data_IF_908478274307
#
_entry.id   IF_908478274307
#
_cell.length_a   1.000
_cell.length_b   1.000
_cell.length_c   1.000
_cell.angle_alpha   90.00
_cell.angle_beta   90.00
_cell.angle_gamma   90.00
#
_symmetry.space_group_name_H-M   'P 1'
#
loop_
_entity.id
_entity.type
_entity.pdbx_description
1 polymer ?
#
# COMPACT_ATOMS: atom_id res chain seq x y z
N UNK A 1 15.12 -6.45 24.65
CA UNK A 1 14.63 -6.20 23.40
C UNK A 1 13.11 -5.70 23.45
N UNK A 2 12.44 -5.00 24.48
CA UNK A 2 11.05 -4.63 24.75
C UNK A 2 10.55 -3.92 23.32
N UNK A 3 9.76 -4.58 22.54
CA UNK A 3 9.07 -3.74 21.36
C UNK A 3 7.41 -3.57 22.46
N UNK A 4 7.55 -2.86 23.00
CA UNK A 4 6.05 -2.51 23.87
C UNK A 4 5.21 -2.10 22.67
N UNK A 5 4.12 -3.42 22.98
CA UNK A 5 2.63 -3.20 22.77
C UNK A 5 1.98 -2.18 23.49
N UNK A 6 2.09 -0.50 23.14
CA UNK A 6 1.42 0.50 23.70
C UNK A 6 0.10 -0.26 23.69
N UNK A 7 -0.65 -0.49 24.72
CA UNK A 7 -1.83 -0.87 25.47
C UNK A 7 -2.80 0.16 25.36
N UNK A 8 -3.37 0.79 24.06
CA UNK A 8 -4.69 1.30 23.67
C UNK A 8 -5.20 0.53 22.62
N UNK A 9 -6.07 -0.73 22.51
CA UNK A 9 -6.65 -1.27 21.27
C UNK A 9 -7.89 -0.34 20.70
N UNK A 10 -7.35 1.05 20.59
CA UNK A 10 -8.52 2.18 20.12
C UNK A 10 -9.36 1.27 18.64
N UNK A 11 -10.27 1.52 19.04
CA UNK A 11 -11.41 0.58 17.58
C UNK A 11 -10.90 1.43 16.59
N UNK A 12 -10.51 1.19 15.36
CA UNK A 12 -9.94 2.13 14.68
C UNK A 12 -11.67 2.40 13.87
N UNK A 13 -11.54 3.77 13.25
CA UNK A 13 -13.29 3.92 12.52
C UNK A 13 -12.92 4.04 11.01
N UNK A 14 -14.01 4.27 10.59
CA UNK A 14 -13.80 4.58 8.62
C UNK A 14 -13.82 6.12 8.83
N UNK A 15 -13.82 7.03 10.34
CA UNK A 15 -13.48 8.51 10.07
C UNK A 15 -12.23 8.69 10.08
N UNK A 16 -11.31 7.79 10.77
CA UNK A 16 -9.91 7.63 10.97
C UNK A 16 -9.34 7.53 9.89
N UNK A 17 -9.66 6.02 9.19
CA UNK A 17 -8.92 5.88 7.40
C UNK A 17 -8.95 7.20 6.39
N UNK A 18 -10.33 7.87 6.30
CA UNK A 18 -10.36 8.87 5.50
C UNK A 18 -9.34 10.06 5.62
N UNK A 19 -9.30 10.34 7.36
CA UNK A 19 -8.77 10.93 8.09
C UNK A 19 -6.93 10.88 7.69
N UNK A 20 -6.45 9.42 7.53
CA UNK A 20 -5.35 8.95 7.42
C UNK A 20 -5.08 9.67 5.95
N UNK A 21 -5.57 8.91 4.93
CA UNK A 21 -5.85 9.24 3.34
C UNK A 21 -5.42 11.01 3.53
N UNK A 22 -6.55 11.81 3.94
CA UNK A 22 -6.11 13.29 3.83
C UNK A 22 -5.15 13.86 4.56
N UNK A 23 -4.40 13.25 5.41
CA UNK A 23 -3.35 13.21 6.04
C UNK A 23 -2.06 12.87 5.84
N UNK A 24 -2.14 12.06 4.79
CA UNK A 24 -1.02 11.10 3.99
C UNK A 24 -0.51 9.94 4.78
N UNK A 25 -1.14 9.69 5.79
CA UNK A 25 -0.68 8.68 7.00
C UNK A 25 -0.13 7.48 5.94
N UNK A 26 -1.14 7.29 5.30
CA UNK A 26 -0.64 5.81 4.54
C UNK A 26 0.30 5.31 3.65
N UNK A 27 1.54 5.17 4.16
CA UNK A 27 2.66 4.79 3.02
C UNK A 27 3.06 3.14 2.53
N UNK A 28 3.50 3.32 1.48
CA UNK A 28 3.96 1.83 1.09
C UNK A 28 5.78 1.39 1.69
N UNK A 29 5.55 0.41 1.98
CA UNK A 29 6.96 -0.47 2.25
C UNK A 29 7.19 -1.29 1.26
N UNK A 30 8.53 -2.03 1.13
CA UNK A 30 8.66 -2.30 0.13
C UNK A 30 9.66 -4.02 0.42
N UNK A 31 9.18 -5.00 0.34
CA UNK A 31 9.73 -5.94 0.92
C UNK A 31 10.05 -6.94 -0.88
N UNK A 32 11.65 -6.94 -0.38
CA UNK A 32 12.65 -7.35 -1.70
C UNK A 32 11.95 -9.11 -1.89
N UNK A 33 11.68 -9.33 -3.34
CA UNK A 33 11.84 -10.82 -3.92
C UNK A 33 13.32 -10.92 -4.47
N UNK A 34 14.17 -12.35 -3.89
CA UNK A 34 14.83 -12.84 -4.56
C UNK A 34 14.97 -14.00 -5.08
N UNK A 35 15.43 -14.14 -6.38
CA UNK A 35 15.63 -15.05 -7.59
C UNK A 35 16.24 -16.43 -6.54
N UNK A 36 15.85 -17.57 -6.26
CA UNK A 36 15.97 -18.61 -5.85
C UNK A 36 17.41 -19.26 -6.23
N UNK A 37 17.85 -18.71 -7.87
CA UNK A 37 18.25 -19.24 -8.78
C UNK A 37 19.54 -18.38 -8.91
N UNK A 38 19.66 -17.29 -9.16
CA UNK A 38 20.75 -16.41 -8.77
C UNK A 38 21.02 -15.78 -7.15
N UNK A 39 20.21 -15.38 -6.69
CA UNK A 39 20.61 -15.02 -5.63
C UNK A 39 19.97 -13.46 -5.87
N UNK A 40 19.89 -12.89 -6.63
CA UNK A 40 19.64 -11.32 -6.77
C UNK A 40 17.99 -10.90 -6.80
N UNK A 41 17.99 -10.00 -6.17
CA UNK A 41 16.74 -9.14 -6.16
C UNK A 41 16.38 -8.93 -7.52
N UNK A 42 15.10 -9.63 -7.30
CA UNK A 42 14.24 -9.60 -8.71
C UNK A 42 13.01 -8.94 -8.58
N UNK A 43 12.44 -8.44 -7.69
CA UNK A 43 11.50 -7.41 -7.77
C UNK A 43 11.28 -7.22 -6.29
N UNK A 44 10.19 -6.69 -6.09
CA UNK A 44 9.91 -6.16 -4.73
C UNK A 44 8.09 -6.37 -4.75
N UNK A 45 7.75 -6.55 -3.25
CA UNK A 45 6.26 -5.96 -2.86
C UNK A 45 5.76 -5.07 -2.46
N UNK A 46 5.65 -4.04 -2.83
CA UNK A 46 4.04 -2.73 -2.11
C UNK A 46 3.59 -2.89 -1.17
N UNK A 47 3.42 -3.09 0.28
CA UNK A 47 2.98 -3.33 0.98
C UNK A 47 2.91 -2.13 1.98
N UNK A 48 1.26 -1.61 1.94
CA UNK A 48 0.78 -0.44 2.35
C UNK A 48 0.90 -0.25 4.41
N UNK A 49 1.73 0.32 4.89
CA UNK A 49 1.61 0.91 5.99
C UNK A 49 0.85 1.92 6.54
N UNK A 50 0.51 2.16 7.84
CA UNK A 50 -0.37 3.45 8.43
C UNK A 50 0.38 3.91 9.51
N UNK A 51 1.24 5.31 8.87
CA UNK A 51 1.91 5.35 10.19
C UNK A 51 1.66 6.58 10.48
N UNK A 52 1.47 6.65 11.90
CA UNK A 52 1.01 7.86 12.76
C UNK A 52 2.12 9.02 12.22
N UNK A 53 1.90 10.01 12.58
CA UNK A 53 2.86 11.48 12.82
C UNK A 53 4.16 11.59 13.87
N UNK A 54 3.29 10.49 14.60
CA UNK A 54 4.14 9.93 16.23
C UNK A 54 5.44 8.82 15.72
N UNK A 55 5.20 8.67 14.53
CA UNK A 55 6.02 7.17 14.08
C UNK A 55 5.21 6.02 14.67
N UNK A 56 4.02 5.95 15.20
CA UNK A 56 3.54 4.86 15.48
C UNK A 56 3.05 4.16 13.95
N UNK A 57 3.66 2.71 13.78
CA UNK A 57 3.00 1.67 12.70
C UNK A 57 1.51 1.02 12.89
N UNK A 58 0.25 1.69 12.30
CA UNK A 58 -0.49 0.57 12.56
C UNK A 58 -0.56 -0.34 11.45
N UNK A 59 -0.84 -1.81 12.00
CA UNK A 59 -0.53 -3.02 11.09
C UNK A 59 -1.74 -3.21 9.97
N UNK A 60 -1.73 -3.42 8.72
CA UNK A 60 -3.02 -3.99 7.50
C UNK A 60 -4.88 -4.42 8.51
N UNK A 61 -4.11 -5.65 8.94
CA UNK A 61 -4.79 -6.44 9.72
C UNK A 61 -5.73 -5.52 10.58
N UNK A 62 -5.49 -4.24 11.26
CA UNK A 62 -6.43 -3.85 12.01
C UNK A 62 -7.31 -2.71 10.94
N UNK A 63 -6.81 -2.11 10.39
CA UNK A 63 -7.75 -1.35 9.47
C UNK A 63 -8.47 -1.90 7.71
N UNK A 64 -7.54 -3.04 6.82
CA UNK A 64 -7.80 -3.31 5.65
C UNK A 64 -9.69 -4.10 6.23
N UNK A 65 -9.79 -4.47 7.19
CA UNK A 65 -11.17 -5.25 7.05
C UNK A 65 -12.41 -3.90 7.27
N UNK A 66 -12.27 -3.35 7.90
CA UNK A 66 -12.87 -1.99 8.24
C UNK A 66 -13.01 -1.36 6.92
N UNK A 67 -11.57 -1.24 6.01
CA UNK A 67 -12.16 -0.77 4.74
C UNK A 67 -12.81 -0.96 3.74
N UNK A 68 -12.57 -2.43 3.70
CA UNK A 68 -13.49 -3.61 2.72
C UNK A 68 -14.65 -3.46 3.49
N UNK A 69 -15.44 -3.60 4.58
CA UNK A 69 -16.68 -3.87 4.82
C UNK A 69 -16.77 -2.08 4.81
N UNK A 70 -16.52 -1.31 4.62
CA UNK A 70 -17.18 0.21 4.24
C UNK A 70 -16.99 0.36 3.23
N UNK A 71 -16.27 0.02 2.19
CA UNK A 71 -16.14 0.28 0.68
C UNK A 71 -14.94 1.23 0.41
N UNK A 72 -14.56 1.51 1.33
CA UNK A 72 -13.33 2.60 1.74
C UNK A 72 -11.80 1.94 1.42
N UNK A 73 -11.96 0.93 0.75
CA UNK A 73 -10.71 0.14 0.17
C UNK A 73 -10.76 0.16 -1.31
N UNK A 74 -11.20 0.78 -1.99
CA UNK A 74 -11.30 1.50 -3.15
C UNK A 74 -10.64 2.60 -2.83
N UNK A 75 -11.15 3.69 -2.51
CA UNK A 75 -9.99 4.69 -2.15
C UNK A 75 -8.85 4.63 -1.66
N UNK A 76 -8.15 3.42 -0.91
CA UNK A 76 -7.39 3.40 -0.60
C UNK A 76 -6.41 2.67 -1.15
N UNK A 77 -6.96 2.04 -2.20
CA UNK A 77 -6.40 1.10 -3.43
C UNK A 77 -5.61 2.11 -4.52
N UNK A 78 -7.16 3.59 -4.64
CA UNK A 78 -6.18 4.44 -5.77
C UNK A 78 -5.47 5.36 -4.80
N UNK A 79 -5.62 5.71 -3.68
CA UNK A 79 -4.46 6.74 -3.05
C UNK A 79 -3.35 5.70 -3.08
N UNK A 80 -3.41 4.58 -2.69
CA UNK A 80 -1.99 3.89 -2.84
C UNK A 80 -1.09 3.78 -3.99
N UNK A 81 -2.30 3.79 -4.84
CA UNK A 81 -1.50 3.34 -6.23
C UNK A 81 -1.07 4.80 -7.20
N UNK A 82 -1.41 5.77 -7.01
CA UNK A 82 -0.67 6.70 -7.19
C UNK A 82 1.19 7.28 -6.82
N UNK A 83 1.23 6.57 -5.49
CA UNK A 83 1.71 7.03 -4.69
C UNK A 83 2.68 5.54 -5.25
N UNK A 84 2.82 4.68 -5.28
CA UNK A 84 3.50 3.12 -6.42
C UNK A 84 3.43 4.01 -7.89
N UNK A 85 3.06 4.68 -8.25
CA UNK A 85 3.42 5.39 -9.26
C UNK A 85 4.92 6.14 -9.33
N UNK A 86 4.78 6.87 -8.43
CA UNK A 86 6.02 7.47 -8.23
C UNK A 86 7.14 6.83 -7.94
N UNK A 87 6.79 5.83 -6.53
CA UNK A 87 8.34 5.20 -6.41
C UNK A 87 8.29 4.33 -7.82
N UNK A 88 7.73 3.69 -8.69
CA UNK A 88 7.90 2.95 -9.71
C UNK A 88 8.77 3.48 -10.41
N UNK A 89 8.83 5.13 -10.63
CA UNK A 89 9.40 6.00 -11.84
C UNK A 89 11.06 6.26 -10.93
N UNK A 90 11.46 5.86 -9.71
CA UNK A 90 12.64 5.82 -9.03
C UNK A 90 13.41 4.62 -9.38
N UNK A 91 12.54 3.93 -8.88
CA UNK A 91 13.00 2.35 -8.78
C UNK A 91 13.43 1.68 -10.59
N UNK A 92 12.56 2.14 -11.27
CA UNK A 92 13.10 1.55 -12.69
C UNK A 92 14.35 2.41 -13.62
N UNK A 93 14.29 3.99 -13.12
CA UNK A 93 15.56 4.44 -12.89
C UNK A 93 17.30 3.59 -11.85
N UNK A 94 16.75 2.80 -11.47
CA UNK A 94 18.00 2.28 -10.75
C UNK A 94 18.26 0.83 -11.43
N UNK A 95 17.06 0.30 -11.52
CA UNK A 95 17.19 -1.32 -12.06
C UNK A 95 15.64 -1.04 -12.78
N UNK A 96 15.79 -1.42 -14.12
CA UNK A 96 15.06 -0.94 -15.78
C UNK A 96 14.26 -2.74 -15.47
N UNK A 97 14.92 -3.41 -14.78
CA UNK A 97 14.23 -4.79 -14.79
C UNK A 97 13.60 -5.21 -13.08
N UNK A 98 13.03 -4.21 -12.25
CA UNK A 98 12.69 -4.55 -11.61
C UNK A 98 11.12 -4.41 -11.48
N UNK A 99 10.28 -5.70 -11.07
CA UNK A 99 9.15 -5.87 -11.15
C UNK A 99 8.84 -5.29 -9.52
N UNK A 100 7.79 -4.91 -9.57
CA UNK A 100 6.75 -4.59 -8.23
C UNK A 100 5.91 -5.05 -8.39
N UNK A 101 4.88 -5.92 -7.41
CA UNK A 101 3.55 -5.93 -6.88
C UNK A 101 2.98 -4.98 -6.29
N UNK A 102 1.79 -4.80 -6.09
CA UNK A 102 1.02 -4.31 -4.65
C UNK A 102 -0.22 -4.95 -5.01
N UNK A 103 -0.90 -4.92 -4.04
CA UNK A 103 -2.19 -5.48 -3.68
C UNK A 103 -3.46 -4.67 -4.22
N UNK A 104 -4.36 -5.70 -4.56
CA UNK A 104 -5.81 -4.80 -5.02
C UNK A 104 -6.90 -6.09 -4.38
N UNK A 105 -7.77 -5.09 -3.58
CA UNK A 105 -9.15 -6.15 -3.38
C UNK A 105 -9.81 -6.82 -4.60
N UNK A 106 -10.76 -7.96 -4.36
CA UNK A 106 -11.44 -8.67 -4.99
C UNK A 106 -12.31 -7.19 -5.60
N UNK A 107 -12.90 -6.21 -5.05
CA UNK A 107 -13.62 -5.03 -5.46
C UNK A 107 -13.05 -4.22 -6.51
N UNK A 108 -11.96 -4.07 -6.53
CA UNK A 108 -10.99 -2.59 -7.19
C UNK A 108 -11.43 -3.21 -8.86
N UNK A 109 -11.36 -4.88 -9.22
CA UNK A 109 -11.43 -5.66 -10.24
C UNK A 109 -12.81 -5.03 -11.27
N UNK A 110 -14.20 -4.75 -9.79
CA UNK A 110 -15.07 -4.01 -10.68
C UNK A 110 -15.07 -2.88 -10.44
N UNK A 111 -13.97 -1.88 -10.55
CA UNK A 111 -14.02 -0.38 -10.18
C UNK A 111 -13.16 -0.09 -11.83
N UNK A 112 -14.61 0.83 -12.68
CA UNK A 112 -14.34 0.95 -13.84
C UNK A 112 -13.12 2.24 -13.71
N UNK A 113 -13.53 3.12 -12.87
CA UNK A 113 -12.21 4.36 -12.24
C UNK A 113 -10.73 3.35 -12.17
N UNK A 114 -10.95 2.70 -11.11
CA UNK A 114 -9.27 2.23 -10.78
C UNK A 114 -8.76 1.63 -12.16
N UNK A 115 -9.75 0.32 -13.16
CA UNK A 115 -9.28 -0.37 -14.25
C UNK A 115 -8.31 0.65 -15.10
N UNK A 116 -9.72 1.94 -15.54
CA UNK A 116 -8.92 2.62 -16.31
C UNK A 116 -7.69 3.12 -15.86
N UNK A 117 -7.62 4.02 -15.18
CA UNK A 117 -6.43 4.30 -14.21
C UNK A 117 -4.96 3.65 -14.09
N UNK A 118 -5.39 2.10 -13.97
CA UNK A 118 -4.24 1.18 -13.88
C UNK A 118 -4.11 1.25 -16.01
N UNK A 119 -4.98 0.75 -16.52
CA UNK A 119 -4.60 0.85 -17.67
C UNK A 119 -3.63 2.14 -18.40
N UNK A 120 -3.86 3.23 -17.93
CA UNK A 120 -3.49 4.79 -18.60
C UNK A 120 -2.15 4.69 -17.64
N UNK A 121 -1.62 3.91 -16.65
CA UNK A 121 -0.74 4.18 -16.37
C UNK A 121 0.46 2.82 -16.75
N UNK A 122 -0.04 1.83 -17.49
CA UNK A 122 0.82 1.14 -18.12
C UNK A 122 1.11 1.70 -19.66
N UNK A 123 0.40 2.88 -20.75
CA UNK A 123 0.40 2.89 -21.78
C UNK A 123 1.35 4.46 -21.60
N UNK A 124 2.44 4.32 -20.33
CA UNK A 124 3.59 4.91 -20.51
C UNK A 124 5.00 4.27 -20.33
#
# INVERSE_FOLDING_TARGET
MSLLMSNTDKKITIKDIKQAMDNEEFVLFYQPKISMITGNICGAEALIRWQKPDGTLIPPFKFIPIAEESDLIRDITLYVFNHLIIDLALLTAINSEIVVSFNASGKDFFDDVFTEIVIQALKK
#
